data_IF_829850057870
#
_entry.id   IF_829850057870
#
_cell.length_a   1.000
_cell.length_b   1.000
_cell.length_c   1.000
_cell.angle_alpha   90.00
_cell.angle_beta   90.00
_cell.angle_gamma   90.00
#
_symmetry.space_group_name_H-M   'P 1'
#
loop_
_entity.id
_entity.type
_entity.pdbx_description
1 polymer ?
#
# COMPACT_ATOMS: atom_id res chain seq x y z
N UNK A 1 -24.16 -4.11 -8.35
CA UNK A 1 -23.58 -2.54 -8.42
C UNK A 1 -22.10 -2.39 -8.25
N UNK A 2 -20.76 -1.34 -8.75
CA UNK A 2 -20.06 -1.45 -8.89
C UNK A 2 -19.73 0.35 -8.05
N UNK A 3 -18.79 -0.44 -6.99
CA UNK A 3 -18.37 1.37 -7.14
C UNK A 3 -17.33 1.41 -7.32
N UNK A 4 -17.78 3.13 -8.08
CA UNK A 4 -16.52 3.69 -9.13
C UNK A 4 -16.69 4.85 -8.30
N UNK A 5 -16.19 5.08 -7.15
CA UNK A 5 -15.66 6.22 -5.86
C UNK A 5 -14.85 5.74 -5.42
N UNK A 6 -14.28 4.56 -5.47
CA UNK A 6 -13.45 3.98 -4.12
C UNK A 6 -11.78 3.07 -5.61
N UNK A 7 -10.71 4.12 -4.89
CA UNK A 7 -9.80 3.71 -5.55
C UNK A 7 -8.62 2.51 -4.79
N UNK A 8 -7.94 1.88 -5.27
CA UNK A 8 -6.78 1.51 -4.63
C UNK A 8 -5.96 1.31 -5.07
N UNK A 9 -4.78 1.42 -4.12
CA UNK A 9 -3.04 1.14 -4.42
C UNK A 9 -2.57 -0.12 -3.54
N UNK A 10 -2.51 -1.23 -4.40
CA UNK A 10 -2.07 -2.54 -3.57
C UNK A 10 -0.63 -2.72 -3.70
N UNK A 11 0.49 -2.51 -2.84
CA UNK A 11 1.68 -2.82 -2.96
C UNK A 11 2.21 -4.15 -2.40
N UNK A 12 3.18 -5.10 -2.96
CA UNK A 12 3.54 -5.86 -2.47
C UNK A 12 4.95 -5.99 -2.48
N UNK A 13 5.94 -5.98 -1.59
CA UNK A 13 7.10 -6.18 -2.34
C UNK A 13 7.92 -7.81 -1.52
N UNK A 14 8.20 -8.77 -2.39
CA UNK A 14 9.10 -9.50 -2.23
C UNK A 14 10.22 -9.56 -2.34
N UNK A 15 11.20 -9.28 -3.00
CA UNK A 15 12.65 -9.02 -3.17
C UNK A 15 13.68 -8.58 -2.29
N UNK A 16 13.59 -8.56 -1.16
CA UNK A 16 15.01 -8.02 -0.41
C UNK A 16 16.69 -8.21 -0.52
N UNK A 17 17.42 -8.55 -1.55
CA UNK A 17 18.32 -9.33 -1.31
C UNK A 17 19.10 -7.91 -1.46
N UNK A 18 18.96 -6.87 -2.01
CA UNK A 18 19.89 -5.99 -1.86
C UNK A 18 20.05 -5.30 -0.15
N UNK A 19 18.62 -5.32 0.35
CA UNK A 19 18.63 -5.30 1.72
C UNK A 19 19.20 -6.30 3.00
N UNK A 20 19.60 -6.92 2.03
CA UNK A 20 20.02 -7.85 3.38
C UNK A 20 19.15 -8.47 4.41
N UNK A 21 17.80 -8.22 3.78
CA UNK A 21 16.96 -9.16 4.62
C UNK A 21 16.08 -10.00 4.00
N UNK A 22 15.35 -11.01 4.52
CA UNK A 22 14.59 -12.48 4.26
C UNK A 22 13.59 -11.95 3.01
N UNK A 23 13.44 -12.52 1.88
CA UNK A 23 12.72 -12.45 0.67
C UNK A 23 11.26 -12.46 1.67
N UNK A 24 10.18 -12.50 0.79
CA UNK A 24 8.86 -12.57 1.46
C UNK A 24 8.72 -12.90 -0.11
N UNK A 25 8.02 -14.29 -0.17
CA UNK A 25 7.48 -14.98 -1.12
C UNK A 25 6.10 -15.28 -1.54
N UNK A 26 5.48 -14.78 -0.40
CA UNK A 26 4.22 -14.74 0.01
C UNK A 26 3.27 -13.25 -0.79
N UNK A 27 4.04 -12.56 -0.89
CA UNK A 27 3.99 -11.17 -1.76
C UNK A 27 2.42 -10.68 -2.43
N UNK A 28 2.83 -12.34 -3.50
CA UNK A 28 1.66 -12.05 -4.94
C UNK A 28 0.56 -12.94 -4.26
N UNK A 29 0.47 -13.59 -2.99
CA UNK A 29 -0.84 -13.96 -2.62
C UNK A 29 -1.33 -13.03 -1.39
N UNK A 30 -0.40 -12.23 -0.83
CA UNK A 30 -1.11 -11.55 0.26
C UNK A 30 -1.95 -10.11 -1.18
N UNK A 31 -1.36 -9.87 -2.37
CA UNK A 31 -1.95 -8.71 -3.08
C UNK A 31 -3.24 -8.70 -3.56
N UNK A 32 -3.22 -10.45 -4.11
CA UNK A 32 -4.15 -11.33 -5.32
C UNK A 32 -5.70 -11.54 -3.77
N UNK A 33 -5.31 -11.94 -2.31
CA UNK A 33 -6.33 -11.83 -1.42
C UNK A 33 -6.88 -10.52 -1.09
N UNK A 34 -6.05 -9.78 -0.83
CA UNK A 34 -6.44 -7.71 -0.61
C UNK A 34 -7.04 -7.37 -1.77
N UNK A 35 -6.75 -7.74 -3.45
CA UNK A 35 -7.43 -7.53 -4.22
C UNK A 35 -8.99 -8.02 -4.50
N UNK A 36 -8.80 -9.30 -4.40
CA UNK A 36 -10.00 -9.94 -4.11
C UNK A 36 -11.10 -9.92 -3.32
N UNK A 37 -10.50 -9.16 -2.15
CA UNK A 37 -11.41 -8.76 -1.00
C UNK A 37 -12.05 -7.42 -1.28
N UNK A 38 -11.36 -6.23 -1.96
CA UNK A 38 -11.68 -4.97 -2.33
C UNK A 38 -12.56 -5.40 -3.37
N UNK A 39 -12.22 -5.74 -4.42
CA UNK A 39 -13.53 -5.91 -5.55
C UNK A 39 -14.40 -6.44 -5.44
N UNK A 40 -14.21 -8.03 -4.41
CA UNK A 40 -16.21 -8.83 -4.40
C UNK A 40 -16.59 -8.28 -3.00
N UNK A 41 -15.53 -7.77 -2.25
CA UNK A 41 -16.19 -8.12 -0.75
C UNK A 41 -16.81 -6.23 -1.11
N UNK A 42 -15.89 -5.48 -1.24
CA UNK A 42 -16.36 -3.88 -1.38
C UNK A 42 -17.54 -3.37 -2.74
N UNK A 43 -17.30 -4.68 -3.32
CA UNK A 43 -17.88 -4.34 -5.04
C UNK A 43 -16.96 -3.03 -5.23
N UNK A 44 -16.16 -2.93 -5.25
CA UNK A 44 -15.29 -2.04 -6.07
C UNK A 44 -14.89 -2.11 -7.70
N UNK A 45 -14.97 -1.41 -8.33
CA UNK A 45 -14.54 -1.52 -10.22
C UNK A 45 -13.01 -1.81 -10.03
N UNK A 46 -12.71 -3.14 -10.44
CA UNK A 46 -11.39 -3.60 -10.61
C UNK A 46 -10.76 -2.50 -11.46
N UNK A 47 -10.52 -1.54 -11.79
CA UNK A 47 -10.17 -0.66 -13.25
C UNK A 47 -9.86 0.17 -12.07
N UNK A 48 -10.32 0.46 -11.32
CA UNK A 48 -9.49 1.56 -10.06
C UNK A 48 -9.01 0.64 -9.09
N UNK A 49 -8.26 -0.67 -9.19
CA UNK A 49 -7.79 -1.32 -8.46
C UNK A 49 -6.35 -1.33 -8.85
N UNK A 50 -4.89 -0.68 -8.72
CA UNK A 50 -4.01 -0.43 -8.67
C UNK A 50 -3.32 -2.22 -8.16
N UNK A 51 -2.36 -2.72 -8.90
CA UNK A 51 -1.21 -4.05 -8.33
C UNK A 51 -0.02 -3.45 -8.52
N UNK A 52 0.77 -3.43 -7.25
CA UNK A 52 2.11 -2.79 -7.45
C UNK A 52 3.07 -4.29 -7.10
N UNK A 53 3.63 -5.18 -7.85
CA UNK A 53 4.35 -6.26 -7.40
C UNK A 53 5.09 -6.35 -8.03
N UNK A 54 5.74 -5.39 -8.73
CA UNK A 54 7.22 -5.61 -9.55
C UNK A 54 7.04 -6.35 -10.97
N UNK A 55 8.11 -6.27 -11.72
CA UNK A 55 7.65 -6.66 -13.38
C UNK A 55 8.53 -8.53 -12.76
N UNK A 56 9.32 -8.42 -12.09
CA UNK A 56 9.99 -9.78 -12.12
C UNK A 56 9.51 -10.75 -11.38
N UNK A 57 9.32 -12.54 -11.09
CA UNK A 57 8.88 -13.54 -10.44
C UNK A 57 9.57 -12.88 -9.26
N UNK A 58 10.37 -12.03 -8.22
CA UNK A 58 10.73 -12.29 -6.93
C UNK A 58 9.73 -10.90 -6.21
N UNK A 59 9.72 -10.12 -6.92
CA UNK A 59 8.28 -9.18 -6.63
C UNK A 59 9.06 -7.92 -6.10
N UNK A 60 10.32 -7.68 -7.10
CA UNK A 60 11.07 -6.45 -6.68
C UNK A 60 10.51 -4.67 -7.25
N UNK A 61 10.43 -4.16 -5.87
CA UNK A 61 9.91 -3.22 -6.53
C UNK A 61 10.44 -1.58 -5.60
N UNK A 62 11.17 -1.06 -6.33
CA UNK A 62 11.81 0.46 -5.68
C UNK A 62 11.06 1.30 -5.06
N UNK A 63 11.89 2.46 -4.64
CA UNK A 63 11.27 3.56 -4.17
C UNK A 63 11.04 4.26 -4.98
N UNK A 64 11.53 4.25 -6.19
CA UNK A 64 10.97 4.87 -7.47
C UNK A 64 9.84 5.10 -8.30
N UNK A 65 9.58 3.17 -7.83
CA UNK A 65 8.48 2.86 -8.36
C UNK A 65 7.01 3.30 -7.63
N UNK A 66 7.84 3.70 -6.02
CA UNK A 66 6.78 3.90 -5.20
C UNK A 66 6.42 5.45 -5.41
N UNK A 67 7.24 6.38 -5.94
CA UNK A 67 7.16 7.61 -6.01
C UNK A 67 6.42 7.75 -7.32
N UNK A 68 6.50 6.90 -8.25
CA UNK A 68 5.29 6.79 -9.37
C UNK A 68 4.25 6.60 -9.24
N UNK A 69 3.88 5.32 -8.94
CA UNK A 69 2.96 5.01 -8.34
C UNK A 69 1.80 5.90 -7.92
N UNK A 70 2.27 6.31 -6.24
CA UNK A 70 1.38 7.00 -5.98
C UNK A 70 1.43 8.56 -6.38
N UNK A 71 1.85 9.17 -7.25
CA UNK A 71 1.71 10.38 -8.01
C UNK A 71 0.35 10.00 -9.20
N UNK A 72 0.80 8.99 -9.73
CA UNK A 72 -0.30 8.33 -10.94
C UNK A 72 -1.43 8.29 -10.02
N UNK A 73 -1.69 7.69 -8.36
CA UNK A 73 -3.05 7.57 -7.76
C UNK A 73 -3.38 8.51 -7.63
N UNK A 74 -3.02 9.44 -7.02
CA UNK A 74 -3.29 11.12 -6.44
C UNK A 74 -3.91 11.55 -7.79
N UNK A 75 -3.57 11.30 -9.03
CA UNK A 75 -3.88 12.28 -10.06
C UNK A 75 -5.53 11.01 -10.73
N UNK A 76 -5.78 10.17 -10.30
CA UNK A 76 -7.42 10.04 -10.46
C UNK A 76 -8.16 10.07 -9.73
N UNK A 77 -7.62 10.57 -8.59
CA UNK A 77 -8.68 10.51 -7.25
C UNK A 77 -9.41 12.06 -6.80
N UNK A 78 -10.72 12.46 -6.75
CA UNK A 78 -11.64 13.25 -6.61
C UNK A 78 -11.86 13.45 -5.32
N UNK A 79 -12.16 14.79 -5.11
CA UNK A 79 -13.01 14.99 -3.75
C UNK A 79 -14.24 14.44 -3.11
N UNK A 80 -14.35 13.40 -3.58
CA UNK A 80 -16.16 12.34 -3.44
C UNK A 80 -15.51 10.87 -3.54
N UNK A 81 -13.88 10.70 -3.40
CA UNK A 81 -13.47 9.61 -3.33
C UNK A 81 -13.29 8.99 -2.45
N UNK A 82 -13.36 8.02 -2.24
CA UNK A 82 -12.36 7.11 -1.36
C UNK A 82 -10.97 6.59 -1.95
N UNK A 83 -9.86 6.88 -1.36
CA UNK A 83 -8.92 6.10 -1.57
C UNK A 83 -8.31 4.78 -0.23
N UNK A 84 -7.82 3.86 -0.73
CA UNK A 84 -7.67 2.71 -0.11
C UNK A 84 -5.98 2.40 -0.58
N UNK A 85 -5.26 2.42 0.39
CA UNK A 85 -3.71 2.11 0.43
C UNK A 85 -2.86 1.15 1.18
N UNK A 86 -2.51 0.16 0.46
CA UNK A 86 -2.35 -1.44 0.78
C UNK A 86 -0.63 -1.79 1.15
N UNK A 87 0.29 -1.87 1.90
CA UNK A 87 1.30 -2.62 1.85
C UNK A 87 1.69 -3.92 2.47
N UNK A 88 2.14 -4.33 1.94
CA UNK A 88 2.76 -5.69 1.89
C UNK A 88 3.94 -6.16 2.06
N UNK A 89 4.95 -6.11 2.75
CA UNK A 89 6.19 -6.01 2.57
C UNK A 89 6.97 -5.89 4.36
N UNK A 90 8.12 -5.83 4.62
CA UNK A 90 8.97 -6.03 5.48
C UNK A 90 8.64 -4.43 5.94
N UNK A 91 8.84 -4.18 7.53
CA UNK A 91 8.80 -2.62 8.00
C UNK A 91 9.89 -2.29 9.09
N UNK A 92 10.29 -1.30 9.70
CA UNK A 92 11.06 -1.49 10.83
C UNK A 92 11.58 0.11 11.38
N UNK A 93 11.28 0.09 12.33
CA UNK A 93 11.44 1.59 13.08
C UNK A 93 10.42 2.72 12.23
N UNK A 94 9.59 2.71 12.03
CA UNK A 94 8.74 4.08 11.24
C UNK A 94 8.73 3.92 9.78
N UNK A 95 9.56 3.04 9.37
CA UNK A 95 10.27 2.75 7.80
C UNK A 95 9.45 1.53 7.49
N UNK A 96 9.20 2.18 5.72
CA UNK A 96 8.66 0.94 5.04
C UNK A 96 9.91 0.42 3.86
N UNK A 97 10.28 -0.72 3.94
CA UNK A 97 11.45 -1.46 3.63
C UNK A 97 10.92 -2.02 1.72
N UNK A 98 11.34 -1.12 0.82
CA UNK A 98 11.59 -1.47 -0.58
C UNK A 98 13.22 -2.35 -1.13
N UNK A 99 12.55 -2.68 -2.34
CA UNK A 99 13.83 -3.48 -2.53
C UNK A 99 15.17 -2.77 -2.69
N UNK A 100 15.05 -1.36 -2.37
CA UNK A 100 16.28 -0.70 -2.56
C UNK A 100 16.55 0.12 -1.97
N UNK A 101 15.60 0.02 -0.74
CA UNK A 101 15.59 1.37 -0.18
C UNK A 101 14.73 1.29 1.39
N UNK A 102 14.62 2.22 2.02
CA UNK A 102 14.18 2.85 3.35
C UNK A 102 13.22 3.95 2.67
N UNK A 103 11.29 3.89 3.11
CA UNK A 103 10.77 4.88 3.15
C UNK A 103 10.35 4.99 4.32
N UNK A 104 10.31 6.37 4.79
CA UNK A 104 9.60 7.30 5.72
C UNK A 104 8.06 6.72 6.18
N UNK A 105 7.48 5.68 6.72
CA UNK A 105 5.82 5.96 7.11
C UNK A 105 5.11 6.87 6.69
N UNK A 106 5.36 7.92 7.72
CA UNK A 106 5.39 9.54 7.80
C UNK A 106 5.44 10.30 6.84
N UNK A 107 6.39 9.93 5.78
CA UNK A 107 6.29 10.20 4.30
C UNK A 107 4.97 10.01 3.62
N UNK A 108 4.70 8.99 3.64
CA UNK A 108 3.30 8.21 2.73
C UNK A 108 2.31 8.39 3.34
N UNK A 109 2.18 8.73 4.73
CA UNK A 109 0.93 9.24 5.26
C UNK A 109 1.08 10.74 5.25
N UNK A 110 1.59 11.35 4.67
CA UNK A 110 2.25 13.12 4.64
C UNK A 110 1.42 13.22 3.33
N UNK A 111 1.84 12.21 2.53
CA UNK A 111 1.53 12.01 0.53
C UNK A 111 -0.08 12.21 0.57
N UNK A 112 -0.80 10.63 1.27
CA UNK A 112 -2.12 10.07 1.52
C UNK A 112 -2.95 10.88 1.99
N UNK A 113 -2.40 11.97 3.07
CA UNK A 113 -2.90 13.01 3.53
C UNK A 113 -2.99 14.08 2.78
N UNK A 114 -2.23 14.36 1.10
CA UNK A 114 -2.48 15.10 0.22
C UNK A 114 -3.47 14.63 -1.14
N UNK A 115 -3.74 13.80 -1.15
CA UNK A 115 -4.75 12.99 -1.87
C UNK A 115 -6.31 13.65 -1.66
N UNK A 116 -6.88 14.13 -2.63
CA UNK A 116 -8.21 15.04 -2.57
C UNK A 116 -9.14 14.18 -2.52
N UNK A 117 -8.94 13.07 -1.31
CA UNK A 117 -10.44 12.31 -1.44
C UNK A 117 -10.82 12.42 -0.24
N UNK A 118 -12.40 11.99 -0.26
CA UNK A 118 -13.05 12.10 0.77
C UNK A 118 -12.72 11.47 2.43
N UNK A 119 -12.75 10.16 1.97
CA UNK A 119 -11.72 9.18 2.59
C UNK A 119 -10.63 8.42 2.87
N UNK A 120 -10.06 8.37 3.40
CA UNK A 120 -8.62 7.95 2.95
C UNK A 120 -8.48 6.65 3.80
N UNK A 121 -8.01 5.24 3.62
CA UNK A 121 -8.02 4.26 4.31
C UNK A 121 -6.13 3.71 3.83
N UNK A 122 -5.17 3.62 5.20
CA UNK A 122 -4.19 2.90 5.09
C UNK A 122 -4.28 1.57 5.67
N UNK A 123 -3.53 0.54 4.86
CA UNK A 123 -3.61 -0.86 5.64
C UNK A 123 -1.77 -1.29 5.22
N UNK A 124 -1.63 -1.62 6.34
CA UNK A 124 -0.22 -1.64 6.50
C UNK A 124 0.09 -3.60 7.17
N UNK A 125 0.84 -4.11 6.57
CA UNK A 125 0.82 -5.73 6.81
C UNK A 125 2.09 -5.38 6.52
N UNK A 126 2.84 -5.39 7.65
CA UNK A 126 4.28 -5.54 8.52
C UNK A 126 4.35 -5.90 9.27
N UNK A 127 5.68 -5.75 9.37
CA UNK A 127 6.35 -6.02 11.12
C UNK A 127 6.68 -4.54 11.44
N UNK A 128 5.54 -3.47 11.50
CA UNK A 128 6.10 -2.36 11.84
C UNK A 128 6.03 -1.83 13.63
N UNK A 129 7.35 -0.93 13.52
CA UNK A 129 6.56 -0.48 15.39
C UNK A 129 6.99 1.35 14.80
N UNK A 130 6.29 1.91 15.52
CA UNK A 130 6.59 3.14 15.47
C UNK A 130 5.24 4.49 15.61
N UNK A 131 5.24 5.46 15.44
CA UNK A 131 4.41 6.34 15.76
C UNK A 131 4.29 7.20 14.33
N UNK A 132 2.89 7.45 13.70
CA UNK A 132 2.89 8.27 12.67
C UNK A 132 1.38 9.17 12.63
N UNK A 133 1.77 10.63 12.61
CA UNK A 133 0.33 11.47 12.63
C UNK A 133 -0.57 11.06 11.44
N UNK A 134 -1.88 11.23 11.92
CA UNK A 134 -2.83 10.90 10.53
C UNK A 134 -3.54 12.09 10.82
N UNK A 135 -3.90 12.83 9.30
CA UNK A 135 -4.93 13.76 9.58
C UNK A 135 -5.91 13.01 8.56
N UNK A 136 -6.82 12.76 9.54
CA UNK A 136 -8.35 12.75 8.68
C UNK A 136 -8.06 10.92 7.96
N UNK A 137 -6.71 10.30 7.99
CA UNK A 137 -6.13 9.19 7.43
C UNK A 137 -6.90 7.91 8.57
N UNK A 138 -7.33 6.50 8.06
CA UNK A 138 -7.23 5.41 8.68
C UNK A 138 -5.96 5.11 8.73
N UNK A 139 -5.48 3.61 9.48
CA UNK A 139 -4.74 3.03 9.08
C UNK A 139 -4.67 1.80 10.14
N UNK A 140 -3.98 0.62 9.66
CA UNK A 140 -4.51 -0.63 10.36
C UNK A 140 -2.64 -1.65 10.02
N UNK A 141 -2.42 -1.83 11.23
CA UNK A 141 -1.27 -2.62 10.87
C UNK A 141 -1.81 -4.26 11.34
N UNK A 142 -1.66 -4.92 10.78
CA UNK A 142 -2.20 -6.57 11.00
C UNK A 142 -1.68 -7.52 11.59
N UNK A 143 -0.34 -7.08 11.91
CA UNK A 143 0.25 -7.76 13.22
C UNK A 143 -0.05 -7.82 14.46
N UNK A 144 -0.27 -6.03 14.58
CA UNK A 144 -0.30 -5.24 15.66
C UNK A 144 -2.02 -6.05 15.70
N UNK A 145 -2.61 -6.18 15.31
CA UNK A 145 -3.96 -6.63 15.42
C UNK A 145 -4.26 -8.35 15.81
N UNK A 146 -3.67 -9.32 15.51
CA UNK A 146 -3.42 -10.48 15.45
C UNK A 146 -3.11 -10.63 16.97
N UNK A 147 -2.10 -10.04 17.88
CA UNK A 147 -1.53 -10.00 18.95
C UNK A 147 -2.52 -9.21 19.89
#
# INVERSE_FOLDING_TARGET
MQNDNVYALLIGVGDYEKMNIANLPTYKMDLTLMGAAIVSGLKVNKDNVRLMAGTDNNGYVSTTDLAMAVSNFKSMIGAEDTCIFYFAGHGKESNLIFSNGQVELQSVVDFINKVPAKNKIMILDCCYSGKVKTDGASHMNFEETIT
#
